data_IF_893622689799
#
_entry.id   IF_893622689799
#
_cell.length_a   1.000
_cell.length_b   1.000
_cell.length_c   1.000
_cell.angle_alpha   90.00
_cell.angle_beta   90.00
_cell.angle_gamma   90.00
#
_symmetry.space_group_name_H-M   'P 1'
#
loop_
_entity.id
_entity.type
_entity.pdbx_description
1 polymer ?
#
# COMPACT_ATOMS: atom_id res chain seq x y z
N UNK A 1 -9.55 -4.98 12.13
CA UNK A 1 -8.03 -4.92 11.74
C UNK A 1 -7.60 -3.55 11.56
N UNK A 2 -6.59 -2.91 10.62
CA UNK A 2 -6.40 -1.25 10.56
C UNK A 2 -8.04 -0.92 9.91
N UNK A 3 -8.14 -1.29 8.73
CA UNK A 3 -9.14 -0.70 8.21
C UNK A 3 -10.79 -1.25 9.06
N UNK A 4 -11.02 -1.69 9.58
CA UNK A 4 -11.89 -1.86 10.01
C UNK A 4 -12.33 -0.57 11.13
N UNK A 5 -10.93 -0.15 12.35
CA UNK A 5 -10.75 0.61 12.77
C UNK A 5 -10.73 2.46 12.41
N UNK A 6 -10.40 2.52 11.27
CA UNK A 6 -10.42 3.36 10.32
C UNK A 6 -11.67 3.74 9.72
N UNK A 7 -12.26 2.89 9.14
CA UNK A 7 -13.95 2.90 9.03
C UNK A 7 -14.81 3.42 10.21
N UNK A 8 -14.60 3.19 11.45
CA UNK A 8 -15.27 3.29 12.56
C UNK A 8 -14.79 5.05 12.46
N UNK A 9 -13.56 4.99 12.68
CA UNK A 9 -12.97 6.72 12.80
C UNK A 9 -13.49 7.38 11.75
N UNK A 10 -13.48 7.05 10.50
CA UNK A 10 -13.94 8.15 9.42
C UNK A 10 -14.36 9.79 9.52
N UNK A 11 -15.95 9.40 10.62
CA UNK A 11 -16.63 10.16 10.52
C UNK A 11 -16.13 11.35 11.82
N UNK A 12 -15.75 11.21 12.38
CA UNK A 12 -14.61 12.24 13.21
C UNK A 12 -13.31 12.40 13.03
N UNK A 13 -12.72 11.77 11.93
CA UNK A 13 -10.88 11.68 11.96
C UNK A 13 -10.43 11.83 10.43
N UNK A 14 -11.86 11.90 9.36
CA UNK A 14 -11.55 12.48 8.07
C UNK A 14 -10.84 13.16 7.94
N UNK A 15 -10.42 14.11 8.68
CA UNK A 15 -9.54 15.48 8.27
C UNK A 15 -8.37 15.04 8.66
N UNK A 16 -7.96 14.22 9.73
CA UNK A 16 -6.64 13.69 10.08
C UNK A 16 -6.19 12.35 8.78
N UNK A 17 -7.21 11.82 8.85
CA UNK A 17 -7.14 10.30 7.47
C UNK A 17 -6.78 11.35 6.60
N UNK A 18 -6.93 12.62 5.88
CA UNK A 18 -6.82 12.88 4.69
C UNK A 18 -5.09 13.79 4.60
N UNK A 19 -5.28 14.38 5.98
CA UNK A 19 -3.76 15.08 6.21
C UNK A 19 -2.40 14.02 5.83
N UNK A 20 -3.12 12.86 6.46
CA UNK A 20 -1.86 11.52 6.96
C UNK A 20 -2.00 11.14 5.52
N UNK A 21 -2.68 10.61 4.53
CA UNK A 21 -2.65 10.48 3.40
C UNK A 21 -2.15 11.61 2.15
N UNK A 22 -1.98 12.83 2.35
CA UNK A 22 -1.51 13.85 1.50
C UNK A 22 0.08 13.70 2.00
N UNK A 23 0.32 13.45 2.92
CA UNK A 23 1.66 13.68 3.71
C UNK A 23 2.51 12.49 3.33
N UNK A 24 1.92 11.10 3.32
CA UNK A 24 2.61 10.19 2.90
C UNK A 24 3.09 9.99 1.14
N UNK A 25 4.69 9.85 1.11
CA UNK A 25 5.30 9.55 -0.08
C UNK A 25 5.29 8.33 -0.19
N UNK A 26 5.02 8.05 -1.56
CA UNK A 26 4.80 6.97 -2.45
C UNK A 26 5.39 6.55 -3.58
N UNK A 27 5.60 5.31 -4.06
CA UNK A 27 6.09 4.88 -5.35
C UNK A 27 5.45 4.09 -6.28
N UNK A 28 5.88 4.30 -7.21
CA UNK A 28 5.29 3.68 -8.25
C UNK A 28 6.70 2.82 -9.71
N UNK A 29 7.37 1.69 -9.28
CA UNK A 29 7.77 1.02 -9.82
C UNK A 29 8.23 0.97 -11.21
N UNK A 30 6.80 0.99 -11.75
CA UNK A 30 6.35 0.98 -13.20
C UNK A 30 6.14 2.30 -14.04
N UNK A 31 5.98 3.23 -13.33
CA UNK A 31 6.30 4.51 -14.01
C UNK A 31 7.59 5.77 -13.82
N UNK A 32 7.79 5.97 -12.93
CA UNK A 32 9.31 6.50 -12.64
C UNK A 32 10.09 6.33 -11.91
N UNK A 33 9.61 5.20 -11.13
CA UNK A 33 10.45 5.03 -9.65
C UNK A 33 10.99 5.96 -8.83
N UNK A 34 10.15 7.13 -8.75
CA UNK A 34 10.18 8.18 -8.08
C UNK A 34 9.62 7.55 -6.88
N UNK A 35 10.07 8.11 -5.47
CA UNK A 35 9.27 8.04 -4.00
C UNK A 35 8.52 9.82 -4.34
N UNK A 36 7.38 10.15 -4.13
CA UNK A 36 6.71 11.23 -4.45
C UNK A 36 5.17 10.97 -4.11
N UNK A 37 4.59 12.58 -4.25
CA UNK A 37 3.10 12.31 -3.47
C UNK A 37 2.06 11.45 -4.52
N UNK A 38 2.59 11.28 -5.53
CA UNK A 38 1.77 11.63 -7.04
C UNK A 38 1.41 10.05 -7.03
N UNK A 39 2.23 8.99 -6.98
CA UNK A 39 2.18 7.54 -6.89
C UNK A 39 1.12 6.85 -6.56
N UNK A 40 0.73 5.12 -6.53
CA UNK A 40 -0.29 4.19 -5.52
C UNK A 40 -0.06 4.11 -5.26
N UNK A 41 1.52 3.50 -4.46
CA UNK A 41 1.50 2.53 -3.30
C UNK A 41 2.37 3.56 -2.10
N UNK A 42 1.90 3.58 -1.04
CA UNK A 42 2.30 4.01 0.31
C UNK A 42 2.81 2.76 1.17
N UNK A 43 3.80 3.30 2.06
CA UNK A 43 4.19 2.01 3.16
C UNK A 43 3.21 2.57 4.17
N UNK A 44 3.11 1.47 4.30
CA UNK A 44 1.54 0.86 5.53
C UNK A 44 2.43 1.76 6.92
N UNK A 45 3.47 1.52 7.31
CA UNK A 45 3.83 1.83 9.01
C UNK A 45 4.44 3.52 8.70
N UNK A 46 4.72 3.87 7.13
CA UNK A 46 4.38 5.42 7.45
C UNK A 46 3.41 5.97 7.62
N UNK A 47 2.20 5.63 6.87
CA UNK A 47 1.11 5.92 7.43
C UNK A 47 0.07 5.47 8.43
N UNK A 48 0.99 4.65 9.21
CA UNK A 48 0.74 4.49 10.88
C UNK A 48 1.39 5.51 11.65
N UNK A 49 2.45 5.99 11.73
CA UNK A 49 3.49 7.24 11.81
C UNK A 49 2.88 8.47 11.90
N UNK A 50 2.11 8.37 10.28
CA UNK A 50 1.82 10.22 9.73
C UNK A 50 0.30 10.02 10.31
N UNK A 51 -0.41 9.43 10.87
CA UNK A 51 -1.99 9.07 11.10
C UNK A 51 -1.95 9.06 12.68
N UNK A 52 -1.04 8.62 13.33
CA UNK A 52 -0.79 8.70 14.84
C UNK A 52 -0.04 10.00 15.04
N UNK A 53 0.38 10.77 14.75
CA UNK A 53 0.90 12.29 14.84
C UNK A 53 -0.48 13.29 14.83
N UNK A 54 -1.57 12.90 13.98
CA UNK A 54 -2.96 13.63 13.42
C UNK A 54 -3.81 12.93 14.03
N UNK A 55 -4.08 11.78 15.12
CA UNK A 55 -4.96 10.91 15.43
C UNK A 55 -5.68 12.15 16.49
N UNK A 56 -5.53 12.82 17.31
CA UNK A 56 -5.73 14.21 18.34
C UNK A 56 -6.73 13.50 19.37
N UNK A 57 -6.17 12.48 19.70
CA UNK A 57 -6.18 11.68 21.07
C UNK A 57 -7.62 10.48 21.15
N UNK A 58 -7.98 10.62 20.06
CA UNK A 58 -8.72 9.41 19.68
C UNK A 58 -8.33 8.15 19.79
N UNK A 59 -8.62 7.60 21.07
CA UNK A 59 -8.04 6.48 22.36
C UNK A 59 -8.48 5.32 21.17
N UNK A 60 -9.41 5.18 20.23
CA UNK A 60 -10.20 3.86 19.76
C UNK A 60 -9.11 3.79 17.96
N UNK A 61 -9.21 4.89 17.76
CA UNK A 61 -7.76 4.87 16.58
C UNK A 61 -6.23 4.89 16.90
N UNK A 62 -6.05 5.28 17.94
CA UNK A 62 -4.62 5.18 18.47
C UNK A 62 -4.31 3.66 19.13
N UNK A 63 -5.39 3.00 19.51
CA UNK A 63 -5.58 1.45 19.94
C UNK A 63 -5.00 0.83 18.41
N UNK A 64 -6.14 1.27 17.60
CA UNK A 64 -5.96 0.35 16.35
C UNK A 64 -4.84 0.25 15.61
N UNK A 65 -3.71 2.09 15.95
CA UNK A 65 -2.42 2.28 14.91
C UNK A 65 -1.46 1.65 15.81
N UNK A 66 -1.51 1.24 17.23
CA UNK A 66 -0.48 0.56 18.02
C UNK A 66 -0.65 -1.02 17.71
N UNK A 67 -1.82 -1.58 17.35
CA UNK A 67 -1.88 -3.12 16.75
C UNK A 67 -1.29 -3.33 15.79
N UNK A 68 -1.35 -2.37 14.77
CA UNK A 68 -1.03 -2.67 12.88
C UNK A 68 0.87 -1.94 13.34
N UNK A 69 0.92 -1.24 14.39
CA UNK A 69 2.23 -1.07 14.17
C UNK A 69 2.94 -2.41 15.14
N UNK A 70 2.52 -2.83 15.94
CA UNK A 70 2.88 -4.02 16.65
C UNK A 70 2.72 -5.38 15.85
N UNK A 71 1.73 -5.42 14.27
CA UNK A 71 1.83 -6.23 13.84
C UNK A 71 2.85 -6.24 12.82
N UNK A 72 3.54 -5.21 12.30
CA UNK A 72 4.23 -4.59 11.42
C UNK A 72 5.47 -4.93 11.87
N UNK A 73 5.98 -4.81 13.09
CA UNK A 73 7.24 -4.63 13.71
C UNK A 73 7.16 -6.29 14.26
N UNK A 74 6.39 -7.00 14.11
CA UNK A 74 6.26 -8.76 14.76
C UNK A 74 6.08 -9.76 13.21
N UNK A 75 5.53 -9.06 11.93
CA UNK A 75 5.54 -9.80 11.23
C UNK A 75 6.82 -9.49 10.07
N UNK A 76 7.16 -8.23 10.19
CA UNK A 76 8.29 -7.75 8.95
C UNK A 76 9.63 -8.06 9.64
N UNK A 77 10.06 -8.87 8.85
CA UNK A 77 11.62 -9.92 9.89
C UNK A 77 12.77 -8.96 9.42
N UNK A 78 12.72 -8.22 8.30
CA UNK A 78 13.73 -7.40 7.19
C UNK A 78 12.69 -6.58 6.51
N UNK A 79 13.77 -5.30 6.69
CA UNK A 79 13.12 -4.15 5.41
C UNK A 79 14.56 -3.87 5.36
N UNK A 80 14.89 -4.22 3.77
CA UNK A 80 16.41 -3.99 3.11
C UNK A 80 16.54 -2.38 2.71
N UNK A 81 15.19 -2.13 2.31
CA UNK A 81 15.33 -0.87 1.45
C UNK A 81 14.70 0.37 1.81
N UNK A 82 14.79 0.99 2.76
CA UNK A 82 14.65 2.29 3.22
C UNK A 82 15.53 3.56 2.44
N UNK A 83 16.68 3.64 1.96
CA UNK A 83 17.25 4.54 0.98
C UNK A 83 18.30 4.07 -0.03
N UNK A 84 18.80 4.61 -0.92
CA UNK A 84 19.48 4.34 -2.04
C UNK A 84 19.29 4.25 -2.99
N UNK A 85 19.19 3.35 -4.37
CA UNK A 85 18.56 4.10 -5.42
C UNK A 85 18.19 2.28 -5.86
N UNK A 86 16.91 2.61 -6.82
CA UNK A 86 16.27 1.57 -7.13
C UNK A 86 17.14 1.01 -8.01
N UNK A 87 17.29 -0.51 -8.54
CA UNK A 87 17.97 -1.02 -9.68
C UNK A 87 17.58 -0.50 -10.89
N UNK A 88 16.02 0.19 -10.92
CA UNK A 88 15.37 0.23 -12.21
C UNK A 88 16.22 1.77 -12.98
N UNK A 89 16.39 2.45 -11.91
CA UNK A 89 17.10 3.68 -12.14
C UNK A 89 18.21 3.97 -10.76
N UNK A 90 19.56 3.83 -11.08
CA UNK A 90 20.24 3.69 -10.32
C UNK A 90 21.11 5.12 -10.21
N UNK A 91 20.34 6.20 -10.84
CA UNK A 91 20.94 7.56 -10.72
C UNK A 91 19.75 8.23 -10.08
N UNK A 92 18.99 7.55 -9.26
CA UNK A 92 17.67 8.29 -8.75
C UNK A 92 17.98 8.04 -6.91
N UNK A 93 18.46 8.91 -6.35
CA UNK A 93 18.95 8.72 -4.65
C UNK A 93 17.15 8.84 -3.98
N UNK A 94 16.94 8.42 -3.57
CA UNK A 94 15.48 7.70 -2.94
C UNK A 94 15.96 7.66 -1.05
N UNK A 95 15.08 8.60 0.09
CA UNK A 95 14.86 8.16 0.94
C UNK A 95 13.34 7.98 1.62
N UNK A 96 12.89 7.16 2.08
CA UNK A 96 11.52 6.31 2.19
C UNK A 96 11.65 6.55 4.35
N UNK A 97 11.20 6.88 4.63
CA UNK A 97 10.93 7.67 5.71
C UNK A 97 10.49 6.65 6.93
N UNK A 98 10.53 5.84 7.88
CA UNK A 98 9.25 5.16 8.35
C UNK A 98 9.12 4.07 7.77
N UNK A 99 9.57 3.45 6.87
CA UNK A 99 9.38 2.74 6.17
C UNK A 99 9.36 1.02 6.77
N UNK A 100 8.18 0.04 6.77
CA UNK A 100 8.02 -0.91 6.99
C UNK A 100 8.57 -2.08 6.59
N UNK A 101 8.44 -1.67 4.89
CA UNK A 101 8.30 -2.99 3.81
C UNK A 101 7.15 -3.29 3.42
N UNK A 102 5.94 -3.07 3.87
CA UNK A 102 4.50 -3.24 3.69
C UNK A 102 3.80 -2.73 2.91
N UNK A 103 3.59 -2.57 1.31
CA UNK A 103 3.21 -0.72 0.78
C UNK A 103 1.70 -1.48 0.55
N UNK A 104 0.47 -0.28 0.95
CA UNK A 104 -0.39 -0.41 0.45
C UNK A 104 -0.99 0.71 -0.44
N UNK A 105 -2.04 0.17 -1.20
CA UNK A 105 -2.64 0.44 -2.51
C UNK A 105 -3.15 1.85 -2.18
N UNK A 106 -3.16 3.18 -2.54
CA UNK A 106 -3.77 4.38 -2.30
C UNK A 106 -4.33 4.69 -3.75
N UNK A 107 -5.71 5.19 -4.07
CA UNK A 107 -5.84 5.23 -5.91
C UNK A 107 -6.07 6.45 -5.60
N UNK A 108 -6.01 6.83 -6.97
CA UNK A 108 -5.71 8.39 -7.44
C UNK A 108 -7.28 8.55 -7.97
N UNK A 109 -7.47 9.77 -8.03
CA UNK A 109 -8.40 9.93 -9.01
C UNK A 109 -8.79 9.54 -10.11
N UNK A 110 -9.49 8.55 -10.44
CA UNK A 110 -10.08 8.35 -11.97
C UNK A 110 -8.87 7.24 -12.26
N UNK A 111 -8.11 6.75 -10.90
CA UNK A 111 -6.91 5.61 -11.36
C UNK A 111 -7.98 4.13 -11.78
N UNK A 112 -7.25 3.45 -13.16
CA UNK A 112 -7.61 2.47 -13.32
C UNK A 112 -7.84 1.13 -12.70
N UNK A 113 -6.27 1.44 -12.59
CA UNK A 113 -6.17 0.23 -11.47
C UNK A 113 -7.39 0.06 -10.38
N UNK A 114 -7.78 0.82 -10.05
CA UNK A 114 -9.07 0.41 -8.89
C UNK A 114 -9.64 -0.94 -8.99
N UNK A 115 -10.09 -0.75 -10.57
CA UNK A 115 -10.92 -2.06 -10.82
C UNK A 115 -10.35 -3.36 -10.23
N UNK A 116 -8.59 -3.69 -10.00
CA UNK A 116 -8.41 -4.73 -10.17
C UNK A 116 -8.10 -4.60 -8.18
N UNK A 117 -8.05 -3.67 -7.51
CA UNK A 117 -8.32 -4.30 -6.23
C UNK A 117 -9.20 -3.63 -5.03
N UNK A 118 -10.13 -4.40 -5.69
CA UNK A 118 -11.51 -5.12 -5.08
C UNK A 118 -11.86 -6.41 -4.28
N UNK A 119 -12.56 -6.46 -3.18
CA UNK A 119 -12.92 -7.95 -2.22
C UNK A 119 -13.38 -8.91 -3.35
N UNK A 120 -13.63 -8.94 -4.50
CA UNK A 120 -13.69 -9.92 -5.73
C UNK A 120 -12.75 -10.38 -6.46
N UNK A 121 -11.35 -9.50 -6.32
CA UNK A 121 -10.30 -9.76 -6.71
C UNK A 121 -9.00 -10.11 -6.21
N UNK A 122 -8.94 -9.20 -4.70
CA UNK A 122 -7.87 -9.43 -3.67
C UNK A 122 -8.52 -10.28 -2.83
N UNK A 123 -8.22 -11.38 -1.74
CA UNK A 123 -8.62 -12.11 -0.94
C UNK A 123 -7.82 -10.91 0.47
N UNK A 124 -7.17 -10.20 0.11
CA UNK A 124 -6.68 -9.46 1.37
C UNK A 124 -7.25 -8.22 1.83
N UNK A 125 -8.10 -7.85 0.13
CA UNK A 125 -9.18 -6.68 0.75
C UNK A 125 -10.00 -6.75 0.97
N UNK A 126 -10.79 -8.51 0.41
CA UNK A 126 -11.96 -8.92 1.29
C UNK A 126 -11.89 -9.10 2.49
N UNK A 127 -10.60 -9.64 3.37
CA UNK A 127 -10.40 -9.75 4.35
C UNK A 127 -10.45 -8.53 5.34
N UNK A 128 -9.57 -7.64 4.65
CA UNK A 128 -9.49 -6.44 5.71
C UNK A 128 -10.35 -5.50 5.83
N UNK A 129 -11.29 -5.37 4.78
CA UNK A 129 -12.02 -4.42 4.54
C UNK A 129 -11.52 -2.79 3.96
N UNK A 130 -10.37 -2.57 3.04
CA UNK A 130 -9.54 -1.99 2.96
C UNK A 130 -10.24 -1.08 1.65
N UNK A 131 -11.05 -1.78 0.79
CA UNK A 131 -11.92 -1.21 -0.27
C UNK A 131 -12.93 -0.21 0.26
N UNK A 132 -13.65 -0.77 1.22
CA UNK A 132 -14.72 -0.22 2.10
C UNK A 132 -14.35 1.20 2.67
N UNK A 133 -12.90 0.97 3.23
CA UNK A 133 -11.87 2.27 3.97
C UNK A 133 -11.77 3.22 2.91
N UNK A 134 -11.57 2.76 1.63
CA UNK A 134 -11.26 3.54 0.19
C UNK A 134 -12.38 4.32 0.31
N UNK A 135 -13.80 3.42 -0.19
CA UNK A 135 -15.27 4.27 -0.37
C UNK A 135 -15.62 5.12 0.38
N UNK A 136 -15.89 4.74 1.88
CA UNK A 136 -16.02 5.62 2.99
C UNK A 136 -14.86 6.96 2.37
N UNK A 137 -13.66 7.07 2.56
CA UNK A 137 -13.04 8.12 2.51
C UNK A 137 -13.23 9.48 1.28
N UNK A 138 -14.65 8.53 0.21
CA UNK A 138 -14.62 9.01 -0.90
C UNK A 138 -13.15 8.91 -2.05
N UNK A 139 -12.28 8.58 -2.04
CA UNK A 139 -11.27 7.86 -2.48
C UNK A 139 -11.48 7.03 -3.53
N UNK A 140 -13.04 6.81 -3.79
CA UNK A 140 -13.46 5.98 -5.00
C UNK A 140 -14.54 7.23 -6.00
N UNK A 141 -14.19 7.50 -6.87
CA UNK A 141 -15.15 7.87 -8.53
C UNK A 141 -15.28 6.51 -8.48
N UNK A 142 -16.64 6.28 -9.15
CA UNK A 142 -16.96 5.20 -9.58
C UNK A 142 -16.13 4.27 -10.57
N UNK A 143 -15.55 2.84 -10.17
CA UNK A 143 -14.87 2.24 -11.07
C UNK A 143 -15.29 2.78 -12.63
N UNK A 144 -15.27 2.92 -13.34
CA UNK A 144 -15.32 2.26 -14.93
C UNK A 144 -15.16 0.70 -15.07
N UNK A 145 -16.87 0.46 -14.74
CA UNK A 145 -17.04 -1.08 -14.91
C UNK A 145 -17.14 -1.65 -16.23
N UNK A 146 -16.52 -1.35 -17.09
CA UNK A 146 -15.53 -2.10 -18.60
C UNK A 146 -14.57 -2.47 -18.02
N UNK A 147 -13.85 -2.80 -16.49
CA UNK A 147 -13.22 -3.86 -16.18
C UNK A 147 -12.34 -4.71 -16.94
N UNK A 148 -10.98 -3.49 -16.73
CA UNK A 148 -9.47 -4.11 -17.43
C UNK A 148 -9.80 -5.37 -17.17
N UNK A 149 -9.36 -5.99 -17.99
CA UNK A 149 -8.81 -7.46 -17.86
C UNK A 149 -8.02 -7.79 -16.42
N UNK A 150 -7.56 -8.22 -15.71
CA UNK A 150 -7.09 -8.92 -14.51
C UNK A 150 -5.81 -8.85 -15.43
N UNK A 151 -4.61 -8.26 -15.28
CA UNK A 151 -3.53 -9.03 -16.04
C UNK A 151 -3.13 -10.41 -15.70
N UNK A 152 -3.23 -11.19 -16.90
CA UNK A 152 -3.47 -12.51 -17.08
C UNK A 152 -1.63 -12.42 -17.21
N UNK A 153 -0.84 -13.40 -16.62
CA UNK A 153 0.75 -13.82 -17.07
C UNK A 153 0.39 -14.63 -17.91
N UNK A 154 1.43 -13.79 -19.28
CA UNK A 154 0.61 -14.52 -20.81
C UNK A 154 1.36 -16.06 -21.06
N UNK A 155 1.88 -16.43 -20.27
CA UNK A 155 1.85 -17.98 -19.81
C UNK A 155 2.33 -18.37 -17.99
N UNK A 156 1.87 -19.43 -17.55
CA UNK A 156 2.30 -19.97 -16.40
C UNK A 156 4.15 -19.50 -15.98
N UNK A 157 4.85 -19.85 -17.81
CA UNK A 157 6.14 -19.84 -17.70
C UNK A 157 6.75 -18.28 -17.79
N UNK A 158 5.78 -17.11 -18.62
CA UNK A 158 5.92 -15.94 -18.73
C UNK A 158 6.60 -15.39 -17.24
N UNK A 159 6.05 -15.88 -15.84
CA UNK A 159 6.19 -15.21 -14.71
C UNK A 159 7.28 -16.01 -14.20
N UNK A 160 7.86 -17.23 -14.79
CA UNK A 160 9.27 -18.03 -14.28
C UNK A 160 10.45 -17.29 -14.60
N UNK A 161 10.55 -15.96 -15.70
CA UNK A 161 11.70 -15.29 -16.24
C UNK A 161 11.66 -14.44 -15.88
N UNK A 162 10.93 -13.42 -14.66
CA UNK A 162 11.31 -12.57 -13.64
C UNK A 162 12.79 -13.07 -13.34
N UNK A 163 13.80 -12.01 -12.87
CA UNK A 163 15.01 -12.51 -12.57
C UNK A 163 14.54 -13.36 -10.95
N UNK A 164 15.13 -14.18 -10.57
CA UNK A 164 15.08 -15.10 -9.34
C UNK A 164 14.53 -14.41 -8.48
N UNK A 165 13.71 -14.33 -7.75
CA UNK A 165 13.26 -13.93 -6.28
C UNK A 165 15.12 -14.01 -6.05
N UNK A 166 15.58 -12.25 -5.20
CA UNK A 166 16.43 -12.15 -4.55
C UNK A 166 16.47 -13.41 -3.68
N UNK A 167 17.63 -14.54 -3.56
CA UNK A 167 17.44 -15.67 -3.08
C UNK A 167 16.54 -16.13 -1.77
N UNK A 168 15.68 -16.56 -2.38
CA UNK A 168 14.71 -16.93 -1.05
C UNK A 168 15.20 -18.07 -0.34
N UNK A 169 15.73 -17.22 0.93
CA UNK A 169 15.95 -18.40 2.61
C UNK A 169 14.38 -18.81 2.64
N UNK A 170 14.35 -20.04 2.54
CA UNK A 170 12.82 -20.78 3.52
C UNK A 170 13.10 -20.39 4.73
N UNK A 171 12.08 -18.56 5.28
CA UNK A 171 12.31 -18.33 6.12
C UNK A 171 11.22 -16.99 6.07
N UNK A 172 11.75 -16.73 5.26
CA UNK A 172 11.34 -14.75 4.30
C UNK A 172 10.00 -14.49 3.26
N UNK A 173 8.92 -14.19 4.40
CA UNK A 173 7.73 -13.47 3.84
C UNK A 173 7.92 -12.85 3.02
N UNK A 174 8.29 -12.37 1.85
CA UNK A 174 8.66 -10.94 1.08
C UNK A 174 7.42 -10.97 0.31
N UNK A 175 6.44 -9.80 0.86
CA UNK A 175 5.20 -9.87 0.60
C UNK A 175 5.53 -8.54 -0.52
N UNK A 176 5.57 -8.83 -1.68
CA UNK A 176 5.38 -8.25 -2.97
C UNK A 176 3.83 -7.87 -3.40
N UNK A 177 3.68 -6.42 -3.35
CA UNK A 177 2.59 -6.38 -4.03
C UNK A 177 2.62 -6.59 -5.41
N UNK A 178 1.91 -6.89 -6.04
CA UNK A 178 1.38 -7.43 -7.29
C UNK A 178 2.62 -6.72 -8.42
N UNK A 179 3.77 -6.87 -9.37
CA UNK A 179 4.53 -6.03 -10.19
C UNK A 179 3.29 -6.66 -11.20
N UNK A 180 2.45 -5.85 -11.67
CA UNK A 180 1.65 -6.05 -13.28
C UNK A 180 2.42 -6.01 -13.98
N UNK A 181 3.16 -6.68 -14.21
CA UNK A 181 3.97 -7.09 -16.03
C UNK A 181 2.97 -7.05 -16.93
N UNK A 182 2.91 -6.46 -18.21
CA UNK A 182 2.62 -6.54 -19.09
C UNK A 182 2.97 -7.19 -20.04
#
# INVERSE_FOLDING_TARGET
GLATALNSAVTGQRAAINAALAALTRYESNYDGAINRSDHYGDLGSFVVELHSRAGGNQALVTALNNVQSALDNKIIAAAFHSGAPHTNPDQQWAWPNATGLSIYLPGTGDPKRSLYTGSNLRWVQRSGWDQFLHTMGLVVAADTTGGELPTCASTTACDGLPRQLPMEAGNVEIYLPVILR
#
